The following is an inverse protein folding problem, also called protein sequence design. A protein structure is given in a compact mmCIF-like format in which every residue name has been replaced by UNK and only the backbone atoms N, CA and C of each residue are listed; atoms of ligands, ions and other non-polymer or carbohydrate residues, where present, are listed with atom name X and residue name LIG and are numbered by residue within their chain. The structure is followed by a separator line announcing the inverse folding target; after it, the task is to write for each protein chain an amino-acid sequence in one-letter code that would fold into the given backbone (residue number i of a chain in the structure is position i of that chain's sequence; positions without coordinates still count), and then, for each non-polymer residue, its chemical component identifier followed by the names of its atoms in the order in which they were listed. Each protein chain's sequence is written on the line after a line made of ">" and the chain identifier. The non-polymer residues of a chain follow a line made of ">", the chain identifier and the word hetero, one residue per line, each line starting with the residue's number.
data_IF_105067339605
#
_entry.id   IF_105067339605
#
_cell.length_a   1.000
_cell.length_b   1.000
_cell.length_c   1.000
_cell.angle_alpha   90.00
_cell.angle_beta   90.00
_cell.angle_gamma   90.00
#
_symmetry.space_group_name_H-M   'P 1'
#
loop_
_entity.id
_entity.type
_entity.pdbx_description
1 polymer ?
#
# COMPACT_ATOMS: atom_id res chain seq x y z
N UNK A 1 -14.48 -11.74 -0.57
CA UNK A 1 -14.02 -12.53 0.77
C UNK A 1 -13.73 -14.09 0.23
N UNK A 2 -14.69 -14.54 -0.24
CA UNK A 2 -14.83 -16.09 -0.77
C UNK A 2 -13.84 -16.07 -1.92
N UNK A 3 -13.52 -15.20 -2.72
CA UNK A 3 -12.50 -15.33 -4.03
C UNK A 3 -10.77 -15.04 -3.46
N UNK A 4 -11.14 -13.99 -2.56
CA UNK A 4 -9.60 -14.18 -1.96
C UNK A 4 -9.16 -15.56 -1.47
N UNK A 5 -10.22 -16.28 -0.83
CA UNK A 5 -10.19 -17.50 0.12
C UNK A 5 -9.48 -18.34 -1.03
N UNK A 6 -10.62 -18.28 -1.61
CA UNK A 6 -9.94 -19.30 -2.87
C UNK A 6 -9.28 -19.73 -3.83
N UNK A 7 -8.63 -18.25 -4.30
CA UNK A 7 -7.32 -17.82 -4.52
C UNK A 7 -6.25 -18.22 -4.14
N UNK A 8 -6.21 -18.37 -2.81
CA UNK A 8 -5.15 -18.49 -1.82
C UNK A 8 -5.15 -19.78 -1.06
N UNK A 9 -6.31 -20.82 -1.58
CA UNK A 9 -6.03 -22.23 -1.34
C UNK A 9 -4.62 -22.61 -1.64
N UNK A 10 -3.75 -22.84 -0.88
CA UNK A 10 -2.93 -23.16 -1.34
C UNK A 10 -2.27 -24.63 -0.56
N UNK A 11 -3.58 -24.97 0.45
CA UNK A 11 -3.74 -26.61 1.50
C UNK A 11 -2.95 -26.24 3.01
N UNK A 12 -2.15 -25.11 2.89
CA UNK A 12 -1.17 -25.09 4.24
C UNK A 12 -1.81 -23.42 4.93
N UNK A 13 -1.29 -22.79 4.15
CA UNK A 13 -2.23 -21.75 5.30
C UNK A 13 -3.70 -21.35 5.36
N UNK A 14 -3.93 -21.44 3.96
CA UNK A 14 -5.52 -21.37 3.41
C UNK A 14 -5.94 -22.62 2.79
N UNK A 15 -6.97 -23.74 3.54
CA UNK A 15 -7.21 -24.95 3.55
C UNK A 15 -8.76 -24.71 2.49
N UNK A 16 -9.00 -26.07 1.77
CA UNK A 16 -10.20 -26.19 1.25
C UNK A 16 -11.69 -25.88 2.44
N UNK A 17 -11.54 -26.59 3.77
CA UNK A 17 -12.42 -26.35 5.02
C UNK A 17 -12.04 -24.85 5.21
N UNK A 18 -11.81 -23.75 5.10
CA UNK A 18 -11.79 -22.63 4.82
C UNK A 18 -12.65 -21.96 3.76
N UNK A 19 -12.62 -22.39 3.00
CA UNK A 19 -12.87 -22.20 1.58
C UNK A 19 -14.66 -22.56 1.68
N UNK A 20 -15.07 -23.78 1.95
CA UNK A 20 -16.26 -23.99 2.60
C UNK A 20 -17.26 -23.45 3.81
N UNK A 21 -16.20 -23.64 5.24
CA UNK A 21 -16.41 -22.61 5.82
C UNK A 21 -17.54 -21.08 5.46
N UNK A 22 -16.44 -20.44 4.67
CA UNK A 22 -17.15 -19.05 3.79
C UNK A 22 -17.86 -19.08 3.09
N UNK A 23 -18.12 -20.61 2.14
CA UNK A 23 -19.46 -20.25 1.55
C UNK A 23 -20.25 -20.94 2.22
N UNK A 24 -20.42 -21.44 3.07
CA UNK A 24 -21.58 -21.27 4.33
C UNK A 24 -21.90 -20.50 5.34
N UNK A 25 -21.22 -19.24 5.36
CA UNK A 25 -21.35 -18.39 6.16
C UNK A 25 -22.65 -18.03 5.91
N UNK A 26 -23.47 -17.76 7.16
CA UNK A 26 -24.88 -16.92 7.11
C UNK A 26 -25.09 -15.70 8.17
N UNK A 27 -26.16 -14.82 7.91
CA UNK A 27 -25.30 -14.10 8.86
C UNK A 27 -25.82 -14.13 10.05
N UNK A 28 -26.90 -14.82 10.84
CA UNK A 28 -26.96 -14.59 12.58
C UNK A 28 -26.50 -16.27 12.82
N UNK A 29 -25.51 -16.92 12.24
CA UNK A 29 -24.34 -17.98 12.64
C UNK A 29 -23.47 -17.02 13.27
N UNK A 30 -23.55 -18.55 14.54
CA UNK A 30 -22.18 -18.09 15.71
C UNK A 30 -20.63 -17.98 14.74
N UNK A 31 -19.92 -17.08 15.42
CA UNK A 31 -18.82 -17.20 14.98
C UNK A 31 -17.60 -17.59 15.82
N UNK A 32 -17.27 -18.82 15.56
CA UNK A 32 -16.46 -19.98 16.14
C UNK A 32 -15.33 -20.27 15.40
N UNK A 33 -15.19 -19.96 14.52
CA UNK A 33 -14.40 -20.14 13.25
C UNK A 33 -13.36 -18.77 13.02
N UNK A 34 -12.55 -18.81 12.64
CA UNK A 34 -11.16 -17.88 12.07
C UNK A 34 -11.16 -18.37 10.45
N UNK A 35 -10.97 -17.31 9.57
CA UNK A 35 -10.69 -17.84 8.27
C UNK A 35 -9.33 -16.91 8.04
N UNK A 36 -8.14 -17.54 7.65
CA UNK A 36 -7.02 -16.79 6.85
C UNK A 36 -7.63 -16.02 5.77
N UNK A 37 -6.89 -14.59 6.07
CA UNK A 37 -7.45 -14.15 5.00
C UNK A 37 -6.39 -13.10 4.10
N UNK A 38 -6.05 -13.34 2.75
CA UNK A 38 -4.71 -12.60 2.16
C UNK A 38 -5.16 -11.77 1.18
N UNK A 39 -4.84 -10.59 1.59
CA UNK A 39 -5.45 -9.25 1.01
C UNK A 39 -4.39 -9.14 -0.64
N UNK A 40 -5.40 -8.53 -1.51
CA UNK A 40 -5.02 -8.64 -3.11
C UNK A 40 -4.39 -7.40 -2.95
N UNK A 41 -4.38 -6.06 -2.35
CA UNK A 41 -3.38 -4.55 -2.55
C UNK A 41 -3.32 -4.51 -1.10
N UNK A 42 -2.56 -3.45 -0.59
CA UNK A 42 -2.36 -2.37 0.66
C UNK A 42 -2.42 -1.27 -0.38
N UNK A 43 -3.73 -0.67 0.25
CA UNK A 43 -3.51 1.04 -0.57
C UNK A 43 -3.52 1.84 1.11
N UNK A 44 -2.50 2.97 0.74
CA UNK A 44 -1.99 3.89 2.07
C UNK A 44 -2.48 5.46 1.27
N UNK A 45 -2.44 5.99 2.25
CA UNK A 45 -2.53 7.63 2.11
C UNK A 45 -1.58 8.10 2.41
N UNK A 46 -0.92 9.23 1.52
CA UNK A 46 0.28 9.69 1.78
C UNK A 46 1.09 10.18 2.86
N UNK A 47 0.55 10.69 3.98
CA UNK A 47 0.79 11.26 5.13
C UNK A 47 0.50 9.99 6.18
N UNK A 48 -0.25 8.80 6.28
CA UNK A 48 0.07 7.84 6.68
C UNK A 48 1.06 6.76 6.30
N UNK A 49 1.03 6.68 4.82
CA UNK A 49 1.64 5.74 4.16
C UNK A 49 3.68 6.41 4.03
N UNK A 50 4.01 7.33 4.09
CA UNK A 50 5.31 7.66 4.03
C UNK A 50 6.16 7.20 5.12
N UNK A 51 5.62 6.97 6.61
CA UNK A 51 6.17 6.46 7.58
C UNK A 51 6.31 4.53 7.50
N UNK A 52 5.38 4.23 6.55
CA UNK A 52 5.58 2.74 6.30
C UNK A 52 6.64 2.59 5.35
N UNK A 53 6.89 3.46 4.24
CA UNK A 53 8.03 3.58 3.49
C UNK A 53 9.31 4.00 4.38
N UNK A 54 9.50 4.91 5.06
CA UNK A 54 10.72 5.17 6.09
C UNK A 54 10.93 3.71 6.91
N UNK A 55 10.22 2.93 7.29
CA UNK A 55 10.31 1.65 8.22
C UNK A 55 10.47 0.53 6.91
N UNK A 56 10.09 0.71 6.20
CA UNK A 56 11.01 -0.46 4.97
C UNK A 56 12.43 -0.47 4.22
N UNK A 57 12.37 1.19 4.62
CA UNK A 57 13.70 1.49 4.40
C UNK A 57 14.61 1.52 5.46
N UNK A 58 14.16 1.42 6.21
CA UNK A 58 15.07 1.15 7.99
C UNK A 58 15.31 -0.28 7.77
N UNK A 59 14.21 -1.02 8.01
CA UNK A 59 14.42 -2.31 7.79
C UNK A 59 15.45 -2.98 6.12
N UNK A 60 15.86 -2.72 5.23
CA UNK A 60 16.90 -2.84 4.14
C UNK A 60 18.07 -2.33 4.62
N UNK A 61 18.35 -1.14 5.63
CA UNK A 61 19.41 -0.74 6.34
C UNK A 61 19.58 -2.08 7.48
N UNK A 62 19.13 -2.31 8.02
CA UNK A 62 19.43 -3.25 9.15
C UNK A 62 19.38 -4.61 8.65
N UNK A 63 18.80 -5.09 7.24
CA UNK A 63 19.23 -6.09 6.43
C UNK A 63 20.83 -5.86 6.18
N UNK A 64 20.90 -5.17 5.34
CA UNK A 64 22.73 -5.10 4.97
C UNK A 64 23.32 -4.68 6.25
N UNK A 65 23.27 -4.62 7.35
CA UNK A 65 24.45 -4.43 8.83
C UNK A 65 24.25 -5.93 9.16
N UNK A 66 23.37 -6.41 8.68
CA UNK A 66 23.40 -8.33 9.17
C UNK A 66 23.96 -8.62 7.88
N UNK A 67 24.84 -8.43 7.12
CA UNK A 67 25.69 -9.09 5.71
C UNK A 67 23.96 -10.03 4.88
N UNK A 68 22.89 -9.33 4.96
CA UNK A 68 22.04 -9.58 3.99
C UNK A 68 21.95 -9.07 2.90
N UNK A 69 20.95 -9.11 2.06
CA UNK A 69 21.07 -8.58 0.70
C UNK A 69 19.20 -7.38 1.24
N UNK A 70 19.64 -6.37 0.93
CA UNK A 70 18.56 -5.62 1.52
C UNK A 70 17.66 -5.91 0.39
N UNK A 71 17.01 -6.50 -0.85
CA UNK A 71 16.65 -6.36 -1.60
C UNK A 71 15.25 -7.36 -1.49
N UNK A 72 15.42 -8.84 -0.40
CA UNK A 72 15.39 -9.52 0.42
C UNK A 72 13.84 -8.64 0.81
N UNK A 73 14.18 -7.31 1.58
CA UNK A 73 12.50 -6.55 1.97
C UNK A 73 12.15 -6.62 1.14
N UNK A 74 11.01 -6.66 0.92
CA UNK A 74 9.81 -6.57 0.09
C UNK A 74 8.31 -6.16 0.47
N UNK A 75 7.76 -5.83 0.10
CA UNK A 75 6.11 -6.15 0.35
C UNK A 75 5.51 -7.37 -0.69
N UNK A 76 4.96 -7.86 0.38
CA UNK A 76 4.76 -9.13 -0.35
C UNK A 76 2.93 -8.92 -1.18
N UNK A 77 2.68 -8.28 -1.08
CA UNK A 77 1.38 -7.69 -2.14
C UNK A 77 1.91 -6.62 -2.87
N UNK A 78 0.80 -6.03 -3.76
CA UNK A 78 1.17 -4.72 -4.17
C UNK A 78 0.40 -3.72 -3.11
N UNK A 79 1.29 -2.65 -2.83
CA UNK A 79 1.24 -1.70 -2.60
C UNK A 79 1.03 0.06 -2.98
N UNK A 80 0.02 0.70 -3.05
CA UNK A 80 -0.73 2.26 -3.72
C UNK A 80 -0.47 2.79 -2.77
N UNK A 81 0.53 3.79 -2.40
CA UNK A 81 0.25 5.06 -1.93
C UNK A 81 -0.75 6.09 -2.25
N UNK A 82 -1.44 6.54 -2.50
CA UNK A 82 -2.30 7.55 -3.20
C UNK A 82 -2.28 8.79 -2.57
N UNK A 83 -1.67 9.81 -3.17
CA UNK A 83 -1.69 11.49 -2.88
C UNK A 83 -3.21 11.86 -2.23
N UNK A 84 -3.53 11.83 -1.76
CA UNK A 84 -5.62 12.61 -1.35
C UNK A 84 -5.33 13.63 -0.39
N UNK A 85 -3.90 14.06 -0.01
CA UNK A 85 -4.33 15.19 0.93
C UNK A 85 -4.62 16.38 0.02
N UNK A 86 -4.99 17.33 1.14
CA UNK A 86 -5.60 19.05 0.26
C UNK A 86 -4.49 19.45 -0.61
N UNK A 87 -4.62 19.51 -1.84
CA UNK A 87 -3.92 20.47 -2.31
C UNK A 87 -4.24 21.90 -1.90
N UNK A 88 -3.42 23.05 -1.71
CA UNK A 88 -3.69 24.41 -1.27
C UNK A 88 -4.42 25.02 -2.88
N UNK A 89 -5.41 25.62 -2.67
CA UNK A 89 -5.68 26.16 -4.02
C UNK A 89 -5.03 28.07 -3.94
N UNK A 90 -4.52 28.42 -4.28
CA UNK A 90 -3.56 29.32 -4.57
C UNK A 90 -4.02 30.59 -5.94
N UNK A 91 -4.51 29.44 -6.78
CA UNK A 91 -4.99 29.76 -7.88
C UNK A 91 -6.50 29.89 -8.36
N UNK A 92 -7.30 30.45 -8.97
CA UNK A 92 -8.60 29.79 -8.88
C UNK A 92 -9.26 30.75 -10.16
N UNK A 93 -10.07 30.91 -10.48
CA UNK A 93 -11.22 31.16 -11.78
C UNK A 93 -10.24 31.37 -13.08
N UNK A 94 -9.35 30.66 -13.44
CA UNK A 94 -8.33 31.09 -14.55
C UNK A 94 -8.22 29.68 -15.22
N UNK A 95 -7.94 29.25 -16.00
CA UNK A 95 -7.68 28.07 -17.35
C UNK A 95 -6.35 27.82 -16.55
N UNK A 96 -5.44 28.16 -16.16
CA UNK A 96 -4.69 27.69 -15.66
C UNK A 96 -3.70 27.08 -14.42
N UNK A 97 -5.18 27.56 -13.95
CA UNK A 97 -4.88 28.06 -12.19
C UNK A 97 -5.16 26.30 -11.35
N UNK A 98 -4.87 25.10 -12.37
CA UNK A 98 -4.82 23.63 -11.76
C UNK A 98 -3.20 23.37 -11.89
N UNK A 99 -2.80 24.03 -13.36
CA UNK A 99 -1.44 23.81 -13.32
C UNK A 99 -0.45 24.73 -12.73
N UNK A 100 -0.89 25.91 -12.39
CA UNK A 100 0.18 26.63 -11.52
C UNK A 100 -0.57 25.85 -9.84
N UNK A 101 -1.18 25.54 -9.60
CA UNK A 101 -1.64 24.81 -8.07
C UNK A 101 -1.04 23.49 -8.09
N UNK A 102 -1.28 22.63 -8.90
CA UNK A 102 0.01 21.76 -8.91
C UNK A 102 1.74 21.94 -8.84
N UNK A 103 1.87 23.43 -9.67
CA UNK A 103 3.51 23.11 -9.60
C UNK A 103 3.69 23.58 -8.10
N UNK A 104 3.12 24.97 -7.80
CA UNK A 104 3.02 24.77 -5.98
C UNK A 104 3.21 23.58 -5.03
N UNK A 105 2.32 22.81 -5.35
CA UNK A 105 2.48 21.67 -4.51
C UNK A 105 3.36 20.97 -4.63
N UNK A 106 3.83 20.48 -5.85
CA UNK A 106 5.63 19.96 -5.94
C UNK A 106 6.50 20.64 -5.43
N UNK A 107 6.39 21.89 -5.75
CA UNK A 107 7.37 22.88 -4.60
C UNK A 107 7.60 22.75 -3.50
N UNK A 108 6.30 22.87 -2.77
CA UNK A 108 6.41 23.32 -1.27
C UNK A 108 6.12 21.71 -0.89
N UNK A 109 6.14 20.29 -1.68
CA UNK A 109 6.78 19.30 -1.05
C UNK A 109 7.31 18.76 -1.61
N UNK A 110 8.50 19.26 -2.15
CA UNK A 110 9.47 18.64 -3.04
C UNK A 110 10.30 17.59 -2.46
N UNK A 111 10.57 17.29 -1.08
CA UNK A 111 11.22 16.64 -0.03
C UNK A 111 10.51 15.29 -0.02
N UNK A 112 9.43 15.23 0.03
CA UNK A 112 8.02 14.45 0.02
C UNK A 112 8.24 13.39 -1.30
N UNK A 113 7.93 14.13 -2.12
CA UNK A 113 8.00 13.53 -3.12
C UNK A 113 9.12 12.80 -3.86
N UNK A 114 10.32 13.40 -3.78
CA UNK A 114 11.35 13.12 -4.45
C UNK A 114 11.34 11.24 -2.93
N UNK A 115 11.17 11.77 -2.02
CA UNK A 115 11.21 10.13 -1.10
C UNK A 115 10.75 9.20 -1.62
N UNK A 116 9.39 9.35 -2.12
CA UNK A 116 8.18 8.93 -2.39
C UNK A 116 8.45 7.76 -4.15
N UNK A 117 9.06 9.21 -5.15
CA UNK A 117 9.49 8.33 -5.85
C UNK A 117 10.86 7.70 -5.91
N UNK A 118 11.95 7.86 -4.87
CA UNK A 118 12.57 6.91 -4.46
C UNK A 118 12.05 5.77 -3.87
N UNK A 119 11.29 5.98 -3.32
CA UNK A 119 10.12 4.49 -3.01
C UNK A 119 9.67 3.56 -4.08
N UNK A 120 9.37 4.42 -5.47
CA UNK A 120 8.64 3.39 -6.42
C UNK A 120 9.93 2.81 -7.07
N UNK A 121 11.19 3.32 -7.15
CA UNK A 121 12.43 2.70 -7.37
C UNK A 121 13.33 1.81 -6.97
N UNK A 122 12.81 1.75 -5.52
CA UNK A 122 13.78 1.14 -4.41
C UNK A 122 12.46 -0.37 -4.25
N UNK A 123 11.70 -0.14 -4.52
CA UNK A 123 10.48 -1.29 -4.03
C UNK A 123 9.87 -1.68 -5.67
N UNK A 124 9.82 -2.85 -6.20
CA UNK A 124 9.18 -3.58 -7.44
C UNK A 124 7.28 -3.51 -6.86
N UNK A 125 7.08 -3.60 -5.34
CA UNK A 125 5.79 -3.88 -5.37
C UNK A 125 5.13 -2.33 -4.79
N UNK A 126 5.76 -1.63 -4.64
CA UNK A 126 5.52 -0.08 -4.37
C UNK A 126 5.19 0.69 -5.76
N UNK A 127 4.11 1.43 -5.45
CA UNK A 127 3.90 2.70 -6.53
C UNK A 127 2.75 3.54 -5.77
N UNK A 128 3.25 5.12 -6.36
CA UNK A 128 2.87 6.24 -5.94
C UNK A 128 1.83 7.06 -7.03
N UNK A 129 0.68 6.92 -6.58
CA UNK A 129 -0.62 7.92 -7.32
C UNK A 129 -0.21 9.22 -7.20
N UNK A 130 -0.26 10.23 -8.03
CA UNK A 130 0.10 11.31 -7.92
C UNK A 130 -1.23 12.21 -7.47
N UNK A 131 -1.49 13.02 -7.29
CA UNK A 131 -2.74 13.99 -7.02
C UNK A 131 -3.43 14.17 -8.57
#
# INVERSE_FOLDING_TARGET
>A
MLESVLRNCDGRKVTEEHVRQLAGWAPNAARVDEIPFVVARVVLQDFTGVPLLADLAAMRNVARDLGRDPKTIEPLVPVDLVVDHSVMIDHYGSKDALDLNMKLEFQRNAERYQFMKWGMQAFDTFKVVPP
#
